data_IF_197158069207
#
_entry.id   IF_197158069207
#
_cell.length_a   1.000
_cell.length_b   1.000
_cell.length_c   1.000
_cell.angle_alpha   90.00
_cell.angle_beta   90.00
_cell.angle_gamma   90.00
#
_symmetry.space_group_name_H-M   'P 1'
#
loop_
_entity.id
_entity.type
_entity.pdbx_description
1 polymer ?
#
# COMPACT_ATOMS: atom_id res chain seq x y z
N UNK A 1 42.54 7.69 41.37
CA UNK A 1 41.37 6.95 39.75
C UNK A 1 41.85 6.09 38.99
N UNK A 2 41.19 4.86 39.41
CA UNK A 2 40.82 3.74 38.47
C UNK A 2 40.33 4.13 36.93
N UNK A 3 40.70 4.81 36.12
CA UNK A 3 40.24 4.77 34.43
C UNK A 3 39.95 3.20 34.12
N UNK A 4 39.51 2.13 34.56
CA UNK A 4 39.22 1.08 33.53
C UNK A 4 39.06 1.35 32.20
N UNK A 5 39.74 1.22 31.48
CA UNK A 5 39.64 1.29 29.88
C UNK A 5 38.84 -0.05 29.46
N UNK A 6 37.95 0.25 28.57
CA UNK A 6 37.42 -1.26 27.70
C UNK A 6 38.21 -1.14 26.89
N UNK A 7 37.82 -3.09 26.88
CA UNK A 7 38.55 -3.77 26.23
C UNK A 7 38.38 -4.27 25.00
N UNK A 8 39.41 -4.29 24.14
CA UNK A 8 39.03 -4.36 22.82
C UNK A 8 38.32 -5.92 22.95
N UNK A 9 38.51 -7.14 23.40
CA UNK A 9 37.85 -8.00 23.86
C UNK A 9 36.19 -7.77 24.02
N UNK A 10 35.54 -7.10 24.37
CA UNK A 10 34.49 -6.40 25.04
C UNK A 10 34.11 -6.25 23.38
N UNK A 11 34.55 -5.48 22.97
CA UNK A 11 34.51 -4.07 22.24
C UNK A 11 34.09 -5.80 20.47
N UNK A 12 34.77 -6.55 20.38
CA UNK A 12 34.85 -7.52 19.44
C UNK A 12 33.47 -8.41 19.87
N UNK A 13 33.28 -8.84 20.92
CA UNK A 13 32.36 -9.91 21.46
C UNK A 13 30.59 -8.68 21.16
N UNK A 14 31.19 -7.92 21.36
CA UNK A 14 29.25 -6.53 20.66
C UNK A 14 29.37 -6.26 19.55
N UNK A 15 30.32 -6.40 18.74
CA UNK A 15 30.26 -6.56 17.38
C UNK A 15 29.52 -7.71 16.80
N UNK A 16 30.34 -8.54 16.94
CA UNK A 16 29.24 -10.00 16.87
C UNK A 16 28.16 -10.49 16.87
N UNK A 17 27.72 -9.98 18.30
CA UNK A 17 25.96 -10.09 18.71
C UNK A 17 25.47 -9.05 17.51
N UNK A 18 25.85 -7.77 17.67
CA UNK A 18 24.84 -6.72 16.36
C UNK A 18 25.07 -7.30 15.33
N UNK A 19 26.20 -8.06 14.62
CA UNK A 19 26.17 -8.32 13.39
C UNK A 19 25.41 -9.43 12.84
N UNK A 20 24.86 -10.63 13.94
CA UNK A 20 23.68 -11.33 14.11
C UNK A 20 22.51 -10.74 14.46
N UNK A 21 21.90 -9.94 14.78
CA UNK A 21 21.12 -9.96 15.44
C UNK A 21 21.08 -8.79 13.96
N UNK A 22 21.54 -7.78 13.42
CA UNK A 22 21.54 -7.37 12.06
C UNK A 22 20.85 -7.53 10.56
N UNK A 23 21.77 -8.78 10.78
CA UNK A 23 21.67 -10.24 9.68
C UNK A 23 19.98 -10.62 9.34
N UNK A 24 19.58 -10.88 10.57
CA UNK A 24 18.00 -11.16 10.36
C UNK A 24 17.37 -9.54 10.55
N UNK A 25 17.52 -8.95 11.22
CA UNK A 25 16.55 -7.58 11.53
C UNK A 25 16.57 -7.10 10.46
N UNK A 26 17.70 -6.85 9.07
CA UNK A 26 17.54 -6.41 7.87
C UNK A 26 16.26 -6.46 6.97
N UNK A 27 16.34 -7.87 6.25
CA UNK A 27 15.30 -8.32 5.83
C UNK A 27 13.96 -8.60 6.68
N UNK A 28 13.93 -8.59 8.02
CA UNK A 28 12.63 -8.39 8.83
C UNK A 28 12.21 -7.29 8.47
N UNK A 29 12.34 -6.19 8.86
CA UNK A 29 12.12 -5.08 8.88
C UNK A 29 12.04 -4.21 7.61
N UNK A 30 12.69 -4.73 6.15
CA UNK A 30 12.34 -4.27 4.97
C UNK A 30 10.82 -4.92 3.95
N UNK A 31 10.97 -6.46 4.79
CA UNK A 31 8.67 -6.99 5.05
C UNK A 31 8.11 -6.35 5.42
N UNK A 32 8.85 -5.71 6.41
CA UNK A 32 7.49 -4.96 7.51
C UNK A 32 7.10 -3.99 6.93
N UNK A 33 8.14 -2.37 6.20
CA UNK A 33 8.25 -1.99 5.36
C UNK A 33 7.11 -2.19 4.59
N UNK A 34 7.15 -2.88 3.44
CA UNK A 34 6.51 -3.58 2.30
C UNK A 34 4.66 -3.64 2.79
N UNK A 35 4.82 -4.16 3.90
CA UNK A 35 3.48 -4.66 4.44
C UNK A 35 2.80 -3.29 4.45
N UNK A 36 3.60 -2.72 5.58
CA UNK A 36 2.70 -0.98 5.98
C UNK A 36 2.59 -0.12 4.38
N UNK A 37 3.28 -0.24 3.52
CA UNK A 37 3.06 0.08 2.29
C UNK A 37 1.72 0.02 1.55
N UNK A 38 1.81 -1.27 1.43
CA UNK A 38 0.41 -2.47 0.94
C UNK A 38 -0.50 -2.09 1.84
N UNK A 39 -0.29 -1.88 3.26
CA UNK A 39 -1.87 -1.55 3.61
C UNK A 39 -2.10 -0.05 3.88
N UNK A 40 -0.94 0.53 3.60
CA UNK A 40 -1.51 2.29 3.34
C UNK A 40 -2.59 2.02 1.96
N UNK A 41 -1.86 1.76 0.85
CA UNK A 41 -2.45 1.36 -0.71
C UNK A 41 -3.58 1.29 -0.79
N UNK A 42 -4.05 -0.47 0.35
CA UNK A 42 -5.41 -0.76 0.72
C UNK A 42 -6.39 0.69 1.59
N UNK A 43 -5.74 1.13 2.32
CA UNK A 43 -6.58 1.71 2.98
C UNK A 43 -7.21 3.05 2.32
N UNK A 44 -6.29 3.40 1.15
CA UNK A 44 -6.42 4.94 0.50
C UNK A 44 -7.27 4.44 -0.49
N UNK A 45 -7.52 2.74 -1.28
CA UNK A 45 -8.41 2.85 -2.43
C UNK A 45 -9.43 2.40 -1.74
N UNK A 46 -9.48 2.06 -0.34
CA UNK A 46 -11.01 1.56 -0.02
C UNK A 46 -11.25 3.05 0.23
N UNK A 47 -11.09 3.99 0.72
CA UNK A 47 -11.71 5.51 0.96
C UNK A 47 -11.97 6.07 -0.32
N UNK A 48 -10.94 5.77 -1.08
CA UNK A 48 -11.44 6.33 -2.44
C UNK A 48 -13.05 5.85 -2.92
N UNK A 49 -13.29 4.22 -2.76
CA UNK A 49 -14.18 3.41 -3.93
C UNK A 49 -15.40 3.79 -2.83
N UNK A 50 -15.34 3.78 -1.26
CA UNK A 50 -16.45 4.73 0.03
C UNK A 50 -16.68 5.93 -1.09
N UNK A 51 -16.39 6.70 -1.35
CA UNK A 51 -16.41 7.79 -1.94
C UNK A 51 -17.37 8.14 -3.28
N UNK A 52 -17.24 6.68 -4.15
CA UNK A 52 -17.75 6.64 -4.86
C UNK A 52 -18.95 6.17 -4.64
N UNK A 53 -19.02 4.81 -3.96
CA UNK A 53 -20.43 4.06 -3.07
C UNK A 53 -21.38 5.25 -2.92
N UNK A 54 -20.77 5.93 -2.21
CA UNK A 54 -21.55 7.31 -1.20
C UNK A 54 -22.33 8.14 -2.46
N UNK A 55 -21.62 8.12 -3.73
CA UNK A 55 -22.08 8.95 -4.50
C UNK A 55 -22.97 8.15 -5.65
N UNK A 56 -22.66 7.26 -6.06
CA UNK A 56 -23.84 6.05 -6.35
C UNK A 56 -24.68 5.83 -5.73
N UNK A 57 -25.00 5.65 -4.52
CA UNK A 57 -26.10 5.58 -3.70
C UNK A 57 -26.94 6.90 -3.51
N UNK A 58 -26.26 8.29 -3.64
CA UNK A 58 -26.89 9.50 -3.58
C UNK A 58 -28.05 9.73 -4.90
N UNK A 59 -26.78 9.45 -6.01
CA UNK A 59 -27.25 9.97 -7.71
C UNK A 59 -28.22 9.17 -8.20
N UNK A 60 -28.08 7.54 -7.68
CA UNK A 60 -28.74 6.43 -8.34
C UNK A 60 -28.34 6.12 -9.25
N UNK A 61 -26.32 6.03 -9.73
CA UNK A 61 -26.04 6.21 -11.03
C UNK A 61 -24.42 6.15 -11.07
N UNK A 62 -23.48 5.44 -11.63
CA UNK A 62 -22.50 5.13 -11.01
C UNK A 62 -21.76 6.79 -11.69
N UNK A 63 -20.76 7.43 -11.27
CA UNK A 63 -20.21 8.67 -11.64
C UNK A 63 -20.18 8.82 -13.39
N UNK A 64 -20.14 10.17 -13.95
CA UNK A 64 -19.70 9.84 -15.52
C UNK A 64 -18.53 10.00 -15.58
N UNK A 65 -17.69 9.16 -16.56
CA UNK A 65 -16.45 9.22 -16.98
C UNK A 65 -15.32 10.36 -16.76
N UNK A 66 -16.28 11.80 -17.25
CA UNK A 66 -15.06 12.98 -17.07
C UNK A 66 -15.75 13.32 -15.06
N UNK A 67 -16.20 12.84 -14.54
CA UNK A 67 -16.34 13.16 -12.71
C UNK A 67 -14.96 13.44 -12.37
N UNK A 68 -14.91 14.66 -11.57
CA UNK A 68 -13.77 14.70 -10.70
C UNK A 68 -13.13 13.75 -9.72
N UNK A 69 -14.28 13.14 -9.06
CA UNK A 69 -14.64 11.57 -8.54
C UNK A 69 -13.35 10.70 -9.12
N UNK A 70 -13.41 10.76 -10.41
CA UNK A 70 -11.48 9.86 -10.59
C UNK A 70 -10.53 10.25 -10.55
N UNK A 71 -10.06 11.46 -10.10
CA UNK A 71 -8.97 12.05 -9.88
C UNK A 71 -8.61 12.67 -8.49
N UNK A 72 -9.31 12.15 -7.48
CA UNK A 72 -8.81 12.33 -6.28
C UNK A 72 -7.97 11.33 -5.19
N UNK A 73 -7.44 9.86 -6.50
CA UNK A 73 -6.78 9.40 -5.67
C UNK A 73 -5.15 10.00 -5.87
N UNK A 74 -5.04 10.49 -4.98
CA UNK A 74 -3.13 11.42 -4.54
C UNK A 74 -1.93 10.14 -5.46
N UNK A 75 -2.12 10.03 -6.51
CA UNK A 75 -1.47 9.33 -7.39
C UNK A 75 0.48 9.30 -6.42
N UNK A 76 1.44 8.19 -5.98
CA UNK A 76 2.34 8.23 -5.73
C UNK A 76 2.62 8.60 -4.16
N UNK A 77 1.50 9.34 -3.54
CA UNK A 77 1.62 9.44 -1.76
C UNK A 77 1.44 7.89 -0.93
N UNK A 78 0.68 7.36 -1.34
CA UNK A 78 0.14 5.92 -0.86
C UNK A 78 0.88 4.49 -1.52
N UNK A 79 1.92 4.75 -2.58
CA UNK A 79 1.79 3.62 -3.35
C UNK A 79 1.21 3.61 -4.31
N UNK A 80 0.08 3.94 -4.84
CA UNK A 80 -1.29 3.79 -6.22
C UNK A 80 -0.18 4.40 -7.20
N UNK A 81 0.22 3.26 -8.07
CA UNK A 81 0.34 4.10 -9.57
C UNK A 81 -0.73 4.36 -10.15
N UNK A 82 -2.01 3.71 -10.45
CA UNK A 82 -3.19 3.76 -11.64
C UNK A 82 -4.46 2.99 -10.95
N UNK A 83 -5.24 3.76 -11.74
CA UNK A 83 -7.07 3.24 -11.40
C UNK A 83 -7.15 2.63 -12.34
N UNK A 84 -7.70 2.21 -12.55
CA UNK A 84 -8.89 1.51 -14.17
C UNK A 84 -10.13 1.05 -13.89
N UNK A 85 -11.11 1.97 -14.14
CA UNK A 85 -12.76 1.56 -14.02
C UNK A 85 -13.10 0.68 -15.52
N UNK A 86 -13.76 -0.34 -15.04
CA UNK A 86 -14.16 -1.52 -15.98
C UNK A 86 -15.51 -1.09 -16.01
N UNK A 87 -16.75 -1.02 -16.48
CA UNK A 87 -18.03 -0.73 -16.41
C UNK A 87 -18.15 -1.87 -16.78
N UNK A 88 -19.33 -2.72 -16.10
CA UNK A 88 -19.48 -4.26 -16.67
C UNK A 88 -20.82 -3.91 -17.33
N UNK A 89 -21.64 -3.33 -16.61
CA UNK A 89 -23.29 -2.91 -17.27
C UNK A 89 -23.92 -1.44 -16.00
N UNK A 90 -24.97 -1.64 -16.04
CA UNK A 90 -25.39 -0.22 -15.67
C UNK A 90 -25.70 -0.08 -13.75
N UNK A 91 -25.54 -1.19 -13.51
CA UNK A 91 -25.42 -2.18 -11.81
C UNK A 91 -24.36 -2.23 -11.14
N UNK A 92 -23.34 -2.74 -12.26
CA UNK A 92 -22.00 -3.26 -12.44
C UNK A 92 -20.80 -2.13 -12.65
N UNK A 93 -19.79 -2.51 -11.48
CA UNK A 93 -18.55 -1.58 -12.18
C UNK A 93 -17.31 -2.02 -10.91
N UNK A 94 -16.18 -2.49 -11.93
CA UNK A 94 -14.96 -3.05 -11.34
C UNK A 94 -14.22 -1.62 -11.62
N UNK A 95 -13.18 -1.38 -9.73
CA UNK A 95 -11.99 -0.91 -9.62
C UNK A 95 -11.03 -1.40 -9.95
N UNK A 96 -10.12 -0.84 -10.36
CA UNK A 96 -8.28 -1.83 -10.21
C UNK A 96 -7.56 -0.79 -9.74
N UNK A 97 -7.30 -0.91 -8.70
CA UNK A 97 -6.28 0.02 -8.19
C UNK A 97 -5.23 -0.57 -8.28
N UNK A 98 -4.19 -0.61 -9.08
CA UNK A 98 -2.78 -0.47 -9.12
C UNK A 98 -1.90 -0.03 -8.06
N UNK A 99 -0.46 -1.31 -7.77
CA UNK A 99 0.42 -0.59 -6.47
C UNK A 99 1.63 -0.73 -6.81
N UNK A 100 2.75 0.46 -6.51
CA UNK A 100 4.11 -0.12 -7.04
C UNK A 100 4.14 -1.62 -7.19
N UNK A 101 5.05 -1.74 -8.46
CA UNK A 101 5.89 -3.16 -8.69
C UNK A 101 6.68 -3.47 -7.71
N UNK A 102 7.55 -3.21 -6.64
CA UNK A 102 8.43 -2.76 -6.38
C UNK A 102 7.71 -3.55 -4.92
N UNK A 103 7.12 -3.27 -4.25
CA UNK A 103 6.30 -3.85 -3.66
C UNK A 103 5.78 -5.39 -3.41
N UNK A 104 5.35 -5.74 -4.44
CA UNK A 104 5.06 -7.33 -5.11
C UNK A 104 5.86 -7.40 -6.49
N UNK A 105 7.46 -8.10 -5.91
CA UNK A 105 8.76 -7.82 -6.80
C UNK A 105 7.71 -9.13 -8.00
N UNK A 106 7.29 -9.82 -7.95
CA UNK A 106 7.13 -11.41 -9.11
C UNK A 106 5.85 -10.98 -9.87
N UNK A 107 4.96 -9.74 -9.47
CA UNK A 107 3.69 -9.03 -10.27
C UNK A 107 4.43 -8.07 -10.78
N UNK A 108 4.33 -7.98 -12.46
CA UNK A 108 4.63 -6.62 -13.10
C UNK A 108 3.74 -5.63 -12.43
N UNK A 109 2.35 -5.71 -12.41
CA UNK A 109 0.89 -4.62 -12.44
C UNK A 109 0.27 -5.61 -11.25
N UNK A 110 0.75 -5.54 -9.95
CA UNK A 110 -0.15 -5.70 -8.64
C UNK A 110 -0.98 -4.79 -8.54
N UNK A 111 -2.30 -5.24 -8.59
CA UNK A 111 -3.35 -4.17 -8.03
C UNK A 111 -4.49 -5.10 -7.05
N UNK A 112 -5.68 -4.25 -6.62
CA UNK A 112 -6.62 -4.47 -5.70
C UNK A 112 -7.76 -4.35 -7.11
N UNK A 113 -8.26 -5.78 -6.81
CA UNK A 113 -9.73 -5.10 -7.62
C UNK A 113 -11.27 -5.30 -6.53
N UNK A 114 -11.73 -4.14 -6.91
CA UNK A 114 -13.14 -3.93 -5.97
C UNK A 114 -14.30 -4.47 -6.72
N UNK A 115 -15.57 -4.96 -6.69
CA UNK A 115 -16.61 -4.62 -7.46
C UNK A 115 -17.46 -4.18 -6.55
N UNK A 116 -18.14 -3.17 -7.85
CA UNK A 116 -18.96 -2.15 -6.86
C UNK A 116 -20.19 -2.47 -7.44
N UNK A 117 -21.44 -2.76 -7.12
CA UNK A 117 -23.05 -2.67 -7.27
C UNK A 117 -23.85 -1.42 -6.60
N UNK A 118 -24.53 -1.35 -7.92
CA UNK A 118 -25.75 -0.44 -7.75
C UNK A 118 -27.13 -1.39 -6.86
N UNK A 119 -26.64 -0.97 -5.56
CA UNK A 119 -28.09 -1.94 -5.64
C UNK A 119 -29.54 -0.98 -4.86
N UNK A 120 -30.72 -1.58 -5.47
CA UNK A 120 -32.13 -0.74 -5.71
C UNK A 120 -32.18 -0.52 -4.43
#
# INVERSE_FOLDING_TARGET
MNNRGFSLIELIIVIAIIAIIAAVAIPMYSNYQVKAKLSGADIAARSYINEITHYTYEAGKFPDEDSKLWDHVILNKDNIVKIEKERIDDQNANIKVYVEPTLIPDVAEPYYQYDLVLTE
#
